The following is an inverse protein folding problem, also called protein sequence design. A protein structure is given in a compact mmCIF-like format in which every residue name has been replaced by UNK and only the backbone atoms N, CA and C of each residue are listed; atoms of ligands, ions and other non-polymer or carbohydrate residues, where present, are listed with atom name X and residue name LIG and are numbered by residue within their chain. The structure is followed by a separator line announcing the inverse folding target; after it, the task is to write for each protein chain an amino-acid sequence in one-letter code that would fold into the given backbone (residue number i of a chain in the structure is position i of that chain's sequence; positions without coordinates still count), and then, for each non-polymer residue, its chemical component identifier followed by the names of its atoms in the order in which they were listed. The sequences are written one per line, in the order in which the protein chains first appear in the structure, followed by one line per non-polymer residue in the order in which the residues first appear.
data_IF_329794763311
#
_entry.id   IF_329794763311
#
_cell.length_a   1.000
_cell.length_b   1.000
_cell.length_c   1.000
_cell.angle_alpha   90.00
_cell.angle_beta   90.00
_cell.angle_gamma   90.00
#
_symmetry.space_group_name_H-M   'P 1'
#
loop_
_entity.id
_entity.type
_entity.pdbx_description
1 polymer ?
#
# COMPACT_ATOMS: atom_id res chain seq x y z
N UNK A 1 0.88 19.93 -23.58
CA UNK A 1 2.09 20.47 -23.38
C UNK A 1 1.97 20.97 -21.79
N UNK A 2 2.57 19.11 -21.42
CA UNK A 2 3.22 18.65 -20.03
C UNK A 2 4.61 18.48 -19.87
N UNK A 3 4.96 20.07 -18.99
CA UNK A 3 6.37 19.48 -18.68
C UNK A 3 6.16 19.27 -17.55
N UNK A 4 7.02 17.63 -17.62
CA UNK A 4 6.79 17.35 -16.23
C UNK A 4 7.92 17.93 -15.19
N UNK A 5 7.00 17.92 -13.77
CA UNK A 5 8.20 18.66 -12.80
C UNK A 5 9.22 18.06 -12.87
N UNK A 6 10.71 18.19 -12.95
CA UNK A 6 11.95 17.76 -12.97
C UNK A 6 11.80 16.91 -11.64
N UNK A 7 12.04 15.63 -11.52
CA UNK A 7 11.91 14.81 -10.59
C UNK A 7 13.59 14.29 -9.50
N UNK A 8 13.62 15.59 -9.88
CA UNK A 8 15.05 15.91 -8.41
C UNK A 8 14.75 16.28 -7.63
N UNK A 9 13.72 16.26 -6.59
CA UNK A 9 13.23 16.38 -5.23
C UNK A 9 14.06 15.04 -4.95
N UNK A 10 15.37 15.48 -4.18
CA UNK A 10 15.84 14.55 -2.97
C UNK A 10 14.97 14.24 -1.98
N UNK A 11 14.93 12.63 -2.20
CA UNK A 11 13.39 12.25 -1.19
C UNK A 11 14.05 11.69 -0.22
N UNK A 12 14.13 12.66 0.89
CA UNK A 12 14.15 12.72 1.91
C UNK A 12 12.88 11.87 2.74
N UNK A 13 12.95 10.70 2.83
CA UNK A 13 11.30 9.64 3.68
C UNK A 13 11.58 10.10 4.72
N UNK A 14 11.92 10.65 5.66
CA UNK A 14 12.32 10.84 6.81
C UNK A 14 11.85 12.06 7.16
N UNK A 15 12.79 13.36 6.20
CA UNK A 15 12.22 14.23 6.45
C UNK A 15 10.53 14.71 6.21
N UNK A 16 9.84 13.73 5.30
CA UNK A 16 8.70 13.92 4.87
C UNK A 16 7.75 13.61 6.10
N UNK A 17 7.98 12.74 6.81
CA UNK A 17 7.44 11.87 7.90
C UNK A 17 7.67 13.28 9.40
N UNK A 18 8.43 13.82 9.33
CA UNK A 18 9.16 14.64 10.34
C UNK A 18 8.20 16.13 10.18
N UNK A 19 8.29 16.46 9.07
CA UNK A 19 7.11 17.55 8.18
C UNK A 19 5.41 17.18 8.42
N UNK A 20 5.42 15.74 8.43
CA UNK A 20 3.99 15.39 8.83
C UNK A 20 3.41 15.41 9.77
N UNK A 21 4.13 14.87 11.00
CA UNK A 21 3.97 14.55 12.02
C UNK A 21 3.87 15.69 12.61
N UNK A 22 4.97 17.14 12.40
CA UNK A 22 4.64 18.44 13.17
C UNK A 22 3.27 18.89 12.69
N UNK A 23 2.94 18.80 10.83
CA UNK A 23 1.79 19.55 11.09
C UNK A 23 0.55 19.20 11.07
N UNK A 24 0.89 18.15 10.54
CA UNK A 24 -0.42 17.28 11.41
C UNK A 24 -0.56 16.55 12.68
N UNK A 25 0.06 16.43 13.42
CA UNK A 25 0.11 15.89 15.11
C UNK A 25 -0.18 14.43 14.61
N UNK A 26 0.15 13.42 13.75
CA UNK A 26 -0.35 12.33 13.43
C UNK A 26 0.13 11.64 14.55
N UNK A 27 -0.82 10.70 15.24
CA UNK A 27 -0.53 9.41 16.39
C UNK A 27 0.18 8.30 15.76
N UNK A 28 0.33 7.87 15.24
CA UNK A 28 1.35 6.74 14.26
C UNK A 28 2.08 6.82 12.75
N UNK A 29 3.35 6.82 13.01
CA UNK A 29 4.20 6.99 11.42
C UNK A 29 3.57 6.36 10.61
N UNK A 30 3.59 6.93 9.29
CA UNK A 30 2.93 6.69 7.98
C UNK A 30 3.57 5.13 7.38
N UNK A 31 2.89 4.48 6.94
CA UNK A 31 3.52 3.49 6.51
C UNK A 31 4.19 3.17 5.04
N UNK A 32 4.78 3.18 4.60
CA UNK A 32 5.41 2.76 3.08
C UNK A 32 5.03 1.41 2.71
N UNK A 33 4.60 1.45 1.33
CA UNK A 33 4.10 -0.07 0.54
C UNK A 33 5.62 0.28 -0.38
N UNK A 34 5.93 -0.75 -1.15
CA UNK A 34 6.90 -0.61 -2.26
C UNK A 34 6.62 -2.09 -3.19
N UNK A 35 6.26 -2.39 -4.24
CA UNK A 35 6.59 -2.93 -4.69
C UNK A 35 7.77 -3.42 -5.93
N UNK A 36 7.83 -4.71 -5.61
CA UNK A 36 9.28 -5.05 -6.57
C UNK A 36 9.00 -6.05 -7.59
N UNK A 37 9.91 -5.85 -8.80
CA UNK A 37 10.13 -6.92 -9.97
C UNK A 37 10.35 -8.90 -10.11
N UNK A 38 10.57 -7.78 -8.78
CA UNK A 38 11.65 -9.51 -8.34
C UNK A 38 12.05 -9.86 -6.84
N UNK A 39 11.42 -11.08 -6.54
CA UNK A 39 12.08 -11.36 -4.83
C UNK A 39 13.08 -11.15 -4.74
N UNK A 40 14.16 -11.25 -5.55
CA UNK A 40 15.73 -10.78 -5.34
C UNK A 40 15.48 -9.60 -4.66
N UNK A 41 14.81 -8.35 -5.61
CA UNK A 41 15.20 -6.82 -4.86
C UNK A 41 14.43 -6.60 -3.56
N UNK A 42 13.56 -7.45 -3.51
CA UNK A 42 12.89 -7.09 -2.01
C UNK A 42 14.07 -7.55 -1.02
N UNK A 43 14.22 -8.66 -1.39
CA UNK A 43 15.12 -9.65 0.02
C UNK A 43 16.55 -9.13 -0.29
N UNK A 44 16.87 -8.22 -0.91
CA UNK A 44 18.21 -7.51 -0.70
C UNK A 44 18.14 -6.13 -0.02
N UNK A 45 17.15 -5.89 0.32
CA UNK A 45 16.65 -4.71 2.07
C UNK A 45 17.65 -4.85 3.06
N UNK A 46 17.53 -4.55 3.29
CA UNK A 46 18.30 -4.39 4.56
C UNK A 46 17.60 -4.69 5.70
N UNK A 47 17.60 -5.78 6.63
CA UNK A 47 17.00 -6.10 7.81
C UNK A 47 15.11 -6.24 7.82
N UNK A 48 15.03 -6.60 6.29
CA UNK A 48 13.75 -7.06 5.88
C UNK A 48 13.49 -8.89 6.79
N UNK A 49 11.99 -8.28 7.06
CA UNK A 49 11.55 -9.95 7.67
C UNK A 49 10.66 -10.05 6.56
N UNK A 50 10.62 -12.11 6.34
CA UNK A 50 9.80 -12.68 6.25
C UNK A 50 8.53 -12.55 7.01
N UNK A 51 7.56 -12.89 6.89
CA UNK A 51 6.25 -14.06 7.74
C UNK A 51 6.24 -15.26 7.83
N UNK A 52 6.26 -16.15 9.16
CA UNK A 52 6.20 -17.83 9.11
C UNK A 52 4.94 -18.14 8.71
N UNK A 53 4.08 -17.54 8.57
CA UNK A 53 2.93 -18.04 8.74
C UNK A 53 1.78 -17.22 7.51
N UNK A 54 0.58 -17.61 6.52
CA UNK A 54 0.37 -16.71 5.47
C UNK A 54 -0.61 -15.82 6.31
N UNK A 55 -0.98 -14.32 5.84
CA UNK A 55 -1.44 -13.12 6.55
C UNK A 55 -2.10 -12.52 5.29
N UNK A 56 -3.23 -11.88 5.96
CA UNK A 56 -3.67 -11.10 5.01
C UNK A 56 -3.08 -9.72 4.89
N UNK A 57 -2.68 -8.83 3.70
CA UNK A 57 -2.14 -7.40 3.57
C UNK A 57 -2.42 -6.58 4.95
N UNK A 58 -3.25 -6.68 5.14
CA UNK A 58 -3.78 -5.45 6.45
C UNK A 58 -3.00 -6.09 7.85
N UNK A 59 -3.05 -7.46 7.94
CA UNK A 59 -2.46 -7.86 8.69
C UNK A 59 -0.39 -7.63 8.83
N UNK A 60 -0.01 -7.56 7.56
CA UNK A 60 1.23 -6.98 7.14
C UNK A 60 1.82 -5.82 7.50
N UNK A 61 0.78 -4.50 7.35
CA UNK A 61 0.60 -3.49 7.54
C UNK A 61 0.40 -3.15 8.94
N UNK A 62 -0.34 -3.84 10.00
CA UNK A 62 -0.16 -3.84 11.44
C UNK A 62 0.87 -4.19 12.03
N UNK A 63 1.48 -5.14 11.55
CA UNK A 63 2.84 -5.48 11.86
C UNK A 63 3.57 -4.51 11.49
N UNK A 64 4.04 -3.66 10.42
CA UNK A 64 4.41 -2.99 10.22
C UNK A 64 4.53 -1.94 11.49
N UNK A 65 3.36 -1.44 11.49
CA UNK A 65 2.87 0.08 11.95
C UNK A 65 2.96 -0.67 13.69
N UNK A 66 2.90 -1.41 14.16
CA UNK A 66 2.78 -1.78 15.94
C UNK A 66 4.30 -2.41 16.21
N UNK A 67 5.22 -2.76 15.30
CA UNK A 67 6.18 -3.30 15.78
C UNK A 67 7.45 -2.72 15.08
N UNK A 68 7.13 -1.73 14.11
CA UNK A 68 8.08 -0.90 13.67
C UNK A 68 8.97 -1.91 12.64
N UNK A 69 8.99 -2.92 11.77
CA UNK A 69 9.37 -3.76 11.08
C UNK A 69 9.26 -3.80 9.91
N UNK A 70 10.47 -3.82 8.92
CA UNK A 70 10.12 -4.31 7.51
C UNK A 70 9.65 -5.57 7.26
N UNK A 71 8.38 -5.29 6.78
CA UNK A 71 8.40 -7.33 6.21
C UNK A 71 8.30 -7.14 4.74
N UNK A 72 8.93 -8.13 3.99
CA UNK A 72 8.88 -8.42 2.61
C UNK A 72 8.09 -9.85 2.58
N UNK A 73 6.56 -9.78 1.66
CA UNK A 73 5.95 -10.30 0.82
C UNK A 73 6.09 -10.69 -0.39
N UNK A 74 5.87 -12.23 -1.13
CA UNK A 74 5.37 -13.16 -1.60
C UNK A 74 3.83 -13.36 -2.02
N UNK A 75 3.24 -13.49 -3.10
CA UNK A 75 2.09 -14.33 -3.51
C UNK A 75 1.22 -15.19 -1.62
N UNK A 76 2.55 -15.88 -2.24
CA UNK A 76 2.81 -16.94 -0.63
C UNK A 76 2.27 -16.77 0.70
N UNK A 77 3.00 -16.02 0.88
CA UNK A 77 2.74 -15.49 1.98
C UNK A 77 1.47 -14.52 2.33
N UNK A 78 0.55 -14.55 1.51
CA UNK A 78 -1.16 -14.25 1.40
C UNK A 78 -1.74 -15.03 1.01
N UNK A 79 -2.95 -14.94 2.18
CA UNK A 79 -4.46 -15.25 2.31
C UNK A 79 -4.77 -14.50 0.90
N UNK A 80 -5.35 -14.76 -0.44
CA UNK A 80 -5.43 -14.41 -1.42
C UNK A 80 -6.83 -13.59 -1.44
N UNK A 81 -6.63 -12.90 -1.53
CA UNK A 81 -7.85 -11.67 -0.23
C UNK A 81 -7.90 -10.31 -1.91
N UNK A 82 -8.87 -10.09 -1.49
CA UNK A 82 -9.22 -8.63 -2.48
C UNK A 82 -7.88 -8.07 -2.30
N UNK A 83 -6.98 -7.46 -1.28
CA UNK A 83 -5.98 -6.47 -0.97
C UNK A 83 -4.80 -6.85 -2.26
N UNK A 84 -4.15 -8.47 -2.55
CA UNK A 84 -3.41 -9.10 -2.47
C UNK A 84 -3.64 -8.95 -4.58
N UNK A 85 -4.88 -9.63 -4.47
CA UNK A 85 -5.46 -8.73 -6.43
C UNK A 85 -5.16 -7.63 -6.83
N UNK A 86 -5.98 -6.38 -5.83
CA UNK A 86 -5.44 -5.44 -6.09
C UNK A 86 -3.77 -4.86 -6.51
N UNK A 87 -3.02 -5.09 -5.52
CA UNK A 87 -1.83 -5.17 -6.01
C UNK A 87 -1.31 -6.08 -6.81
N UNK A 88 -1.32 -6.59 -7.60
CA UNK A 88 -1.35 -7.57 -8.88
C UNK A 88 -0.28 -9.12 -8.09
N UNK A 89 -0.22 -9.04 -7.05
CA UNK A 89 0.34 -10.15 -6.70
C UNK A 89 -0.69 -11.55 -6.62
N UNK A 90 -2.08 -11.65 -7.15
CA UNK A 90 -3.07 -12.80 -7.06
C UNK A 90 -3.64 -12.24 -8.41
N UNK A 91 -4.02 -13.13 -9.30
CA UNK A 91 -5.30 -13.01 -10.46
C UNK A 91 -6.35 -12.58 -10.46
N UNK A 92 -7.07 -12.00 -10.96
CA UNK A 92 -8.74 -11.84 -10.81
C UNK A 92 -9.07 -12.88 -11.29
N UNK A 93 -9.59 -14.21 -9.98
CA UNK A 93 -9.87 -15.21 -10.74
C UNK A 93 -11.51 -14.99 -10.78
N UNK A 94 -12.68 -16.08 -10.99
CA UNK A 94 -13.88 -16.46 -10.78
C UNK A 94 -14.71 -15.52 -9.87
N UNK A 95 -14.19 -15.51 -9.00
CA UNK A 95 -15.05 -14.73 -7.40
C UNK A 95 -14.71 -13.51 -7.71
N UNK A 96 -13.52 -13.28 -7.72
CA UNK A 96 -13.58 -11.93 -8.09
C UNK A 96 -14.49 -11.31 -9.18
N UNK A 97 -14.13 -11.74 -10.52
CA UNK A 97 -15.24 -11.25 -11.63
C UNK A 97 -16.88 -11.66 -11.63
N UNK A 98 -16.97 -12.18 -10.78
CA UNK A 98 -18.61 -12.24 -10.69
C UNK A 98 -19.11 -11.64 -9.02
N UNK A 99 -17.97 -10.99 -8.66
CA UNK A 99 -18.45 -9.91 -7.34
C UNK A 99 -18.91 -11.40 -6.13
N UNK A 100 -18.49 -12.23 -6.27
CA UNK A 100 -18.80 -13.54 -5.16
C UNK A 100 -18.36 -13.09 -3.91
N UNK A 101 -16.94 -13.03 -3.83
CA UNK A 101 -16.17 -11.78 -2.56
C UNK A 101 -17.00 -10.70 -1.52
N UNK A 102 -17.65 -9.63 -2.72
CA UNK A 102 -17.72 -8.69 -1.93
C UNK A 102 -19.70 -9.03 -1.77
N UNK A 103 -20.06 -9.78 -2.69
CA UNK A 103 -21.43 -9.76 -2.61
C UNK A 103 -21.99 -10.24 -0.52
N UNK A 104 -23.27 -9.56 -0.10
CA UNK A 104 -23.55 -10.13 1.38
C UNK A 104 -22.63 -9.23 2.21
N UNK A 105 -21.24 -8.97 1.72
CA UNK A 105 -20.31 -7.93 2.52
C UNK A 105 -20.36 -6.73 2.51
N UNK A 106 -20.04 -6.36 1.39
CA UNK A 106 -20.09 -4.54 1.03
C UNK A 106 -21.48 -4.20 -0.25
N UNK A 107 -21.81 -5.43 -0.34
CA UNK A 107 -22.82 -5.08 -1.47
C UNK A 107 -24.00 -6.11 -1.68
N UNK A 108 -25.17 -5.31 -1.76
CA UNK A 108 -26.26 -6.03 -1.51
C UNK A 108 -26.93 -7.24 -3.17
N UNK A 109 -25.78 -7.07 -4.08
CA UNK A 109 -26.36 -7.38 -5.02
C UNK A 109 -25.27 -8.08 -5.37
N UNK A 110 -25.08 -9.56 -6.33
CA UNK A 110 -23.63 -9.60 -6.54
C UNK A 110 -23.54 -8.61 -8.13
N UNK A 111 -24.52 -8.71 -8.84
CA UNK A 111 -23.98 -7.68 -9.64
C UNK A 111 -23.72 -6.30 -10.07
N UNK A 112 -24.16 -5.75 -8.61
CA UNK A 112 -23.51 -4.01 -7.91
C UNK A 112 -22.06 -5.10 -7.54
N UNK A 113 -21.72 -5.68 -7.27
CA UNK A 113 -20.23 -6.33 -6.45
C UNK A 113 -19.22 -6.53 -7.99
N UNK A 114 -20.35 -7.39 -8.71
CA UNK A 114 -19.35 -7.49 -9.84
C UNK A 114 -19.06 -6.47 -10.67
N UNK A 115 -20.00 -5.42 -11.17
CA UNK A 115 -19.83 -4.43 -11.71
C UNK A 115 -18.47 -3.37 -10.90
N UNK A 116 -18.29 -3.39 -9.71
CA UNK A 116 -17.48 -2.47 -8.88
C UNK A 116 -16.02 -3.33 -8.76
N UNK A 117 -15.98 -4.56 -9.07
CA UNK A 117 -14.79 -5.26 -9.03
C UNK A 117 -13.99 -5.26 -10.63
N UNK A 118 -14.84 -5.05 -11.37
CA UNK A 118 -14.54 -4.79 -12.91
C UNK A 118 -14.08 -3.26 -12.86
N UNK A 119 -14.16 -2.45 -12.39
CA UNK A 119 -14.13 -0.79 -12.52
C UNK A 119 -12.83 -0.61 -11.83
N UNK A 120 -12.86 -1.48 -10.75
CA UNK A 120 -11.89 -1.10 -9.72
C UNK A 120 -10.22 -1.42 -10.94
N UNK A 121 -9.54 -0.04 -10.25
CA UNK A 121 -7.92 -0.32 -11.22
C UNK A 121 -7.03 -0.88 -10.13
N UNK A 122 -6.34 -1.64 -10.46
CA UNK A 122 -5.59 -2.99 -9.86
C UNK A 122 -4.10 -2.72 -10.84
N UNK A 123 -3.12 -3.64 -10.08
CA UNK A 123 -1.80 -3.44 -10.47
C UNK A 123 -1.80 -4.81 -11.60
N UNK A 124 -1.57 -4.89 -12.76
CA UNK A 124 -1.35 -6.05 -13.62
C UNK A 124 -0.79 -7.40 -13.41
N UNK A 125 -1.81 -8.66 -13.03
CA UNK A 125 -1.22 -9.46 -12.77
C UNK A 125 0.62 -9.76 -12.78
N UNK A 126 1.30 -9.98 -12.22
CA UNK A 126 2.69 -11.17 -12.59
C UNK A 126 3.24 -9.54 -12.91
N UNK A 127 3.41 -8.17 -13.13
CA UNK A 127 3.43 -7.00 -13.11
C UNK A 127 5.31 -7.09 -12.26
N UNK A 128 5.13 -7.18 -10.84
CA UNK A 128 5.11 -7.37 -9.86
C UNK A 128 5.36 -9.00 -9.06
N UNK A 129 6.39 -9.49 -8.52
CA UNK A 129 6.68 -10.72 -7.54
C UNK A 129 6.47 -10.36 -5.66
N UNK A 130 6.58 -9.39 -5.48
CA UNK A 130 7.13 -9.13 -3.89
C UNK A 130 6.58 -7.51 -4.01
N UNK A 131 6.47 -7.80 -2.54
CA UNK A 131 5.94 -6.31 -1.90
C UNK A 131 7.20 -5.88 -0.66
N UNK A 132 7.04 -5.26 0.13
CA UNK A 132 7.62 -4.51 1.34
C UNK A 132 6.68 -3.58 1.79
N UNK A 133 6.33 -4.09 3.24
CA UNK A 133 5.58 -2.96 3.71
C UNK A 133 6.59 -2.39 5.27
N UNK A 134 6.78 -1.00 5.14
CA UNK A 134 7.85 -0.64 6.36
C UNK A 134 7.57 0.62 7.15
N UNK A 135 7.38 0.86 8.12
CA UNK A 135 7.49 2.64 8.68
C UNK A 135 8.20 3.29 7.67
N UNK A 136 7.45 4.71 7.31
CA UNK A 136 8.78 5.13 6.51
C UNK A 136 9.93 5.97 7.22
N UNK A 137 9.93 6.42 8.75
CA UNK A 137 10.65 6.62 9.33
C UNK A 137 12.18 5.58 9.03
N UNK A 138 11.67 4.34 9.00
CA UNK A 138 12.54 3.28 8.55
C UNK A 138 13.71 3.87 7.45
N UNK A 139 13.17 4.49 6.62
CA UNK A 139 14.17 5.12 4.90
C UNK A 139 14.17 4.13 3.99
N UNK A 140 13.94 2.67 4.54
CA UNK A 140 13.91 1.30 3.99
C UNK A 140 13.65 1.10 2.56
N UNK A 141 12.34 1.89 2.59
CA UNK A 141 11.18 1.84 1.46
C UNK A 141 11.26 2.91 0.83
N UNK A 142 11.80 3.04 0.00
CA UNK A 142 12.55 5.64 -0.49
C UNK A 142 13.11 5.33 -1.48
N UNK A 143 11.97 5.76 -2.55
CA UNK A 143 10.66 6.27 -2.68
C UNK A 143 9.65 5.06 -2.42
N UNK A 144 8.80 4.99 -1.23
CA UNK A 144 7.23 3.90 -1.36
C UNK A 144 6.61 4.31 -2.80
N UNK A 145 6.27 3.28 -3.12
CA UNK A 145 4.49 3.04 -4.10
C UNK A 145 3.45 3.68 -3.57
N UNK A 146 3.40 2.99 -2.29
CA UNK A 146 2.20 3.83 -1.84
C UNK A 146 2.49 4.09 -0.32
N UNK A 147 1.61 5.01 -0.23
CA UNK A 147 1.84 5.62 1.49
C UNK A 147 0.24 5.62 2.38
N UNK A 148 0.53 5.10 3.55
CA UNK A 148 -0.38 4.66 4.30
C UNK A 148 -0.25 5.73 5.50
N UNK A 149 -1.62 6.33 5.51
CA UNK A 149 -1.49 7.62 6.56
C UNK A 149 -2.99 7.30 7.27
N UNK A 150 -2.54 7.00 8.64
CA UNK A 150 -3.73 7.00 9.69
C UNK A 150 -4.19 8.21 10.35
N UNK A 151 -4.85 8.86 10.10
CA UNK A 151 -5.45 10.18 10.47
C UNK A 151 -6.66 10.42 10.58
N UNK A 152 -7.14 11.39 11.72
CA UNK A 152 -8.45 11.66 12.05
C UNK A 152 -9.04 12.43 11.02
N UNK A 153 -10.49 12.90 10.56
CA UNK A 153 -11.04 13.49 9.54
C UNK A 153 -10.35 14.95 9.95
N UNK A 154 -10.28 15.84 10.75
CA UNK A 154 -9.77 17.13 10.63
C UNK A 154 -8.27 17.17 9.78
N UNK A 155 -7.52 16.06 10.36
CA UNK A 155 -5.96 16.21 9.62
C UNK A 155 -6.12 15.65 8.45
N UNK A 156 -7.56 14.52 7.92
CA UNK A 156 -7.41 14.68 6.43
C UNK A 156 -7.45 15.72 5.87
N UNK A 157 -8.70 16.28 6.64
CA UNK A 157 -8.94 18.09 5.67
C UNK A 157 -8.00 19.11 5.18
N UNK A 158 -6.94 18.86 5.70
CA UNK A 158 -5.74 19.83 5.97
C UNK A 158 -4.51 19.01 4.88
N UNK A 159 -4.99 18.06 4.96
CA UNK A 159 -3.99 16.83 4.11
C UNK A 159 -4.52 17.21 2.66
N UNK A 160 -5.59 16.88 2.67
CA UNK A 160 -6.34 17.13 0.89
C UNK A 160 -6.47 18.46 0.86
N UNK A 161 -5.98 19.56 1.66
CA UNK A 161 -6.43 20.67 1.19
C UNK A 161 -4.80 20.86 1.11
N UNK A 162 -3.97 20.29 1.54
CA UNK A 162 -2.35 20.41 1.06
C UNK A 162 -1.94 20.04 -0.25
N UNK A 163 -2.83 18.88 -0.78
CA UNK A 163 -2.44 18.22 -1.98
C UNK A 163 -3.24 19.00 -3.30
N UNK A 164 -4.43 19.59 -2.56
CA UNK A 164 -4.51 20.52 -3.88
C UNK A 164 -4.09 21.98 -4.17
N UNK A 165 -3.27 22.34 -3.36
CA UNK A 165 -3.10 23.43 -3.29
C UNK A 165 -1.79 23.34 -4.50
N UNK A 166 -1.95 24.30 -5.23
CA UNK A 166 -1.58 24.87 -6.82
C UNK A 166 -0.24 25.59 -6.76
N UNK A 167 -0.11 26.07 -5.63
CA UNK A 167 0.81 27.35 -5.43
C UNK A 167 0.24 28.94 -5.59
#
# INVERSE_FOLDING_TARGET
MNELISTDLDYNGKQIVDDLNRLLRLRTTPIGMKLFASTAEMTAIEHIRRPKNIHTTDQIVGQAARNGWTVGITAEDLVGAQCSTVLGLHPRDDQWLSGDRMNGVWFGSQQDAAAHQQAMDVVEYGEFEAMAVSPMTSGRLNPPDICLIYATPAQMILFINGLQWTG
#
